data_IF_359806074436
#
_entry.id   IF_359806074436
#
_cell.length_a   1.000
_cell.length_b   1.000
_cell.length_c   1.000
_cell.angle_alpha   90.00
_cell.angle_beta   90.00
_cell.angle_gamma   90.00
#
_symmetry.space_group_name_H-M   'P 1'
#
loop_
_entity.id
_entity.type
_entity.pdbx_description
1 polymer ?
#
# COMPACT_ATOMS: atom_id res chain seq x y z
N UNK A 1 60.75 26.39 13.94
CA UNK A 1 61.44 25.16 14.64
C UNK A 1 60.28 24.92 16.12
N UNK A 2 59.81 23.34 15.96
CA UNK A 2 59.17 22.27 17.05
C UNK A 2 58.65 21.51 16.57
N UNK A 3 59.51 20.26 16.66
CA UNK A 3 58.83 18.58 16.39
C UNK A 3 58.34 18.48 17.40
N UNK A 4 57.23 17.80 17.07
CA UNK A 4 56.56 16.57 18.08
C UNK A 4 55.73 15.13 17.88
N UNK A 5 56.16 14.35 18.52
CA UNK A 5 56.33 13.53 18.33
C UNK A 5 55.25 11.99 17.71
N UNK A 6 55.54 12.06 16.86
CA UNK A 6 54.13 9.76 17.11
C UNK A 6 54.02 8.96 18.03
N UNK A 7 53.21 9.02 18.32
CA UNK A 7 52.59 7.62 19.33
C UNK A 7 52.32 6.88 18.89
N UNK A 8 52.38 5.76 18.39
CA UNK A 8 51.76 4.83 17.72
C UNK A 8 51.34 3.80 19.25
N UNK A 9 50.19 3.61 19.57
CA UNK A 9 50.25 2.73 20.52
C UNK A 9 49.06 1.62 19.68
N UNK A 10 49.92 0.43 19.77
CA UNK A 10 49.34 -0.87 19.00
C UNK A 10 48.98 -1.94 20.58
N UNK A 11 47.41 -2.04 19.89
CA UNK A 11 47.39 -3.05 21.36
C UNK A 11 46.91 -4.48 20.27
N UNK A 12 47.60 -5.52 20.65
CA UNK A 12 47.10 -6.63 19.89
C UNK A 12 46.01 -7.52 21.16
N UNK A 13 45.05 -7.89 20.69
CA UNK A 13 44.14 -8.65 21.45
C UNK A 13 43.72 -10.24 20.21
N UNK A 14 44.30 -11.07 21.35
CA UNK A 14 43.95 -12.66 20.97
C UNK A 14 42.60 -12.76 20.11
N UNK A 15 43.74 -14.17 19.46
CA UNK A 15 43.08 -14.74 18.26
C UNK A 15 42.53 -15.98 19.20
N UNK A 16 40.53 -16.28 18.85
CA UNK A 16 39.78 -17.31 19.29
C UNK A 16 39.62 -17.85 18.02
N UNK A 17 40.06 -18.88 17.82
CA UNK A 17 39.72 -19.96 16.84
C UNK A 17 38.82 -20.59 16.99
N UNK A 18 37.94 -20.57 16.48
CA UNK A 18 36.51 -21.36 17.48
C UNK A 18 36.32 -21.83 15.50
N UNK A 19 36.13 -22.99 15.36
CA UNK A 19 36.06 -24.26 14.62
C UNK A 19 34.75 -24.07 14.17
N UNK A 20 34.11 -23.27 13.21
CA UNK A 20 32.92 -24.11 12.67
C UNK A 20 32.80 -24.96 11.40
N UNK A 21 32.03 -25.63 11.82
CA UNK A 21 31.42 -26.88 10.51
C UNK A 21 31.18 -26.14 9.56
N UNK A 22 31.52 -26.69 8.45
CA UNK A 22 30.14 -26.47 6.96
C UNK A 22 29.34 -26.83 7.26
N UNK A 23 28.13 -26.24 7.85
CA UNK A 23 26.64 -26.43 7.49
C UNK A 23 26.03 -26.70 6.16
N UNK A 24 25.68 -27.72 5.89
CA UNK A 24 25.43 -27.88 4.18
C UNK A 24 24.86 -26.39 3.62
N UNK A 25 25.36 -25.83 2.88
CA UNK A 25 24.94 -24.68 2.00
C UNK A 25 23.68 -26.08 1.24
N UNK A 26 22.37 -25.55 1.85
CA UNK A 26 20.95 -25.57 1.08
C UNK A 26 20.63 -24.54 -0.24
N UNK A 27 20.92 -24.79 -1.40
CA UNK A 27 20.49 -23.77 -2.38
C UNK A 27 19.36 -23.12 -1.98
N UNK A 28 19.48 -22.13 -1.55
CA UNK A 28 18.21 -21.32 -1.57
C UNK A 28 18.01 -20.89 -3.08
N UNK A 29 17.17 -21.38 -3.53
CA UNK A 29 16.62 -21.33 -4.63
C UNK A 29 16.07 -20.01 -4.60
N UNK A 30 16.38 -18.34 -5.03
CA UNK A 30 15.84 -17.42 -5.43
C UNK A 30 15.06 -17.09 -6.38
N UNK A 31 13.97 -17.99 -5.86
CA UNK A 31 12.56 -17.15 -6.57
C UNK A 31 11.54 -16.34 -6.00
N UNK A 32 12.53 -15.41 -5.63
CA UNK A 32 11.82 -14.24 -5.32
C UNK A 32 10.96 -13.43 -6.71
N UNK A 33 10.26 -14.09 -7.19
CA UNK A 33 9.02 -13.52 -7.49
C UNK A 33 7.99 -12.56 -6.46
N UNK A 34 8.39 -11.10 -5.98
CA UNK A 34 7.73 -10.95 -4.78
C UNK A 34 6.30 -10.68 -4.99
N UNK A 35 5.33 -12.23 -4.71
CA UNK A 35 4.29 -11.89 -4.67
C UNK A 35 3.79 -10.24 -3.93
N UNK A 36 2.90 -9.55 -4.69
CA UNK A 36 2.55 -8.29 -3.50
C UNK A 36 1.76 -9.49 -2.89
N UNK A 37 2.04 -8.60 -1.17
CA UNK A 37 1.93 -9.28 -0.13
C UNK A 37 0.54 -9.99 -0.10
N UNK A 38 0.59 -11.50 0.15
CA UNK A 38 -0.64 -12.10 0.38
C UNK A 38 -0.75 -11.76 1.91
N UNK A 39 -1.64 -10.61 2.52
CA UNK A 39 -1.82 -10.25 3.24
C UNK A 39 -3.07 -11.06 3.92
N UNK A 40 -2.96 -11.81 5.55
CA UNK A 40 -4.47 -12.59 5.27
C UNK A 40 -5.76 -12.44 5.32
N UNK A 41 -6.47 -12.76 4.33
CA UNK A 41 -8.08 -12.33 4.32
C UNK A 41 -8.78 -12.27 5.49
N UNK A 42 -8.85 -11.82 6.34
CA UNK A 42 -9.64 -11.33 7.17
C UNK A 42 -10.85 -10.33 6.77
N UNK A 43 -11.79 -11.41 6.81
CA UNK A 43 -13.14 -10.32 6.02
C UNK A 43 -13.50 -9.57 7.34
N UNK A 44 -12.74 -9.23 8.24
CA UNK A 44 -13.33 -8.60 9.50
C UNK A 44 -12.77 -6.95 9.53
N UNK A 45 -12.88 -5.94 9.37
CA UNK A 45 -12.25 -4.88 9.64
C UNK A 45 -11.92 -4.64 11.03
N UNK A 46 -10.78 -4.86 11.71
CA UNK A 46 -10.48 -4.75 12.60
C UNK A 46 -11.16 -3.67 13.70
N UNK A 47 -12.16 -4.23 14.48
CA UNK A 47 -13.01 -3.28 15.97
C UNK A 47 -12.03 -2.65 16.44
N UNK A 48 -12.06 -1.48 16.18
CA UNK A 48 -11.66 -0.41 16.84
C UNK A 48 -12.48 -0.89 17.71
N UNK A 49 -12.48 -1.06 19.15
CA UNK A 49 -12.75 -0.99 20.53
C UNK A 49 -14.06 0.44 20.85
N UNK A 50 -14.67 0.21 20.66
CA UNK A 50 -15.97 0.82 21.18
C UNK A 50 -16.94 1.28 20.21
N UNK A 51 -16.56 0.69 18.79
CA UNK A 51 -17.42 1.15 17.82
C UNK A 51 -18.37 0.33 17.66
N UNK A 52 -20.28 0.98 17.09
CA UNK A 52 -20.86 0.29 17.11
C UNK A 52 -20.90 -1.09 15.70
N UNK A 53 -21.66 -2.23 15.77
CA UNK A 53 -22.01 -2.77 14.80
C UNK A 53 -22.53 -2.31 13.31
N UNK A 54 -23.20 -1.28 13.65
CA UNK A 54 -23.89 -0.71 12.40
C UNK A 54 -23.00 0.60 11.95
N UNK A 55 -22.06 1.15 12.63
CA UNK A 55 -21.18 1.97 12.17
C UNK A 55 -19.77 1.16 11.41
N UNK A 56 -19.55 0.39 12.04
CA UNK A 56 -19.20 -0.96 11.39
C UNK A 56 -19.48 -1.35 10.03
N UNK A 57 -20.54 -1.56 9.88
CA UNK A 57 -21.57 -2.03 8.23
C UNK A 57 -21.32 -0.90 7.90
N UNK A 58 -22.00 0.29 8.17
CA UNK A 58 -21.73 1.92 7.10
C UNK A 58 -20.52 1.78 6.53
N UNK A 59 -19.16 1.88 7.08
CA UNK A 59 -17.81 1.85 7.32
C UNK A 59 -16.98 1.07 6.14
N UNK A 60 -17.62 -0.90 6.17
CA UNK A 60 -17.67 -0.94 5.06
C UNK A 60 -17.99 -1.12 3.80
N UNK A 61 -19.71 -0.50 3.71
CA UNK A 61 -20.75 -0.39 2.94
C UNK A 61 -19.64 1.58 1.84
N UNK A 62 -19.11 2.24 2.29
CA UNK A 62 -18.50 3.04 2.10
C UNK A 62 -17.11 2.59 1.76
N UNK A 63 -16.16 2.13 2.28
CA UNK A 63 -14.96 1.24 1.64
C UNK A 63 -15.43 0.29 0.41
N UNK A 64 -16.15 -0.22 0.48
CA UNK A 64 -16.82 -0.83 -1.08
C UNK A 64 -17.01 0.48 -1.61
N UNK A 65 -17.76 1.19 -1.61
CA UNK A 65 -18.21 2.04 -2.81
C UNK A 65 -17.07 2.68 -3.19
N UNK A 66 -15.68 2.96 -2.45
CA UNK A 66 -14.55 3.50 -3.20
C UNK A 66 -13.78 2.79 -4.39
N UNK A 67 -14.00 1.06 -3.48
CA UNK A 67 -13.58 -0.02 -4.25
C UNK A 67 -14.34 0.03 -5.67
N UNK A 68 -15.93 -0.20 -5.60
CA UNK A 68 -16.42 -0.25 -6.96
C UNK A 68 -15.91 1.16 -7.81
N UNK A 69 -16.08 1.96 -7.09
CA UNK A 69 -15.29 3.49 -7.83
C UNK A 69 -14.03 3.54 -8.96
N UNK A 70 -13.37 2.42 -7.59
CA UNK A 70 -11.97 1.95 -8.41
C UNK A 70 -12.12 1.26 -9.68
N UNK A 71 -13.05 -0.41 -9.40
CA UNK A 71 -13.03 -1.16 -10.01
C UNK A 71 -13.17 -0.74 -11.50
N UNK A 72 -14.42 0.24 -11.95
CA UNK A 72 -15.13 0.73 -13.02
C UNK A 72 -14.08 1.55 -13.78
N UNK A 73 -12.90 2.19 -13.24
CA UNK A 73 -11.75 2.48 -13.81
C UNK A 73 -11.01 2.01 -14.87
N UNK A 74 -10.86 0.47 -14.67
CA UNK A 74 -10.33 -0.47 -15.26
C UNK A 74 -11.39 -1.26 -16.11
N UNK A 75 -11.18 -0.96 -17.55
CA UNK A 75 -12.04 -1.70 -18.10
C UNK A 75 -10.94 -2.27 -19.09
N UNK A 76 -9.57 -3.14 -18.63
CA UNK A 76 -8.70 -4.13 -19.39
C UNK A 76 -8.64 -5.22 -18.32
N UNK A 77 -8.25 -6.09 -19.02
CA UNK A 77 -8.27 -7.80 -18.17
C UNK A 77 -7.41 -7.50 -16.88
N UNK A 78 -7.97 -7.67 -15.81
CA UNK A 78 -7.05 -7.12 -14.39
C UNK A 78 -7.33 -8.97 -13.35
N UNK A 79 -6.59 -9.10 -12.86
CA UNK A 79 -6.39 -10.37 -11.52
C UNK A 79 -7.29 -9.24 -10.63
N UNK A 80 -5.68 -8.72 -10.07
CA UNK A 80 -5.96 -7.61 -8.63
C UNK A 80 -5.81 -5.90 -8.83
N UNK A 81 -7.04 -5.58 -8.25
CA UNK A 81 -6.27 -3.98 -8.11
C UNK A 81 -6.39 -3.34 -6.76
N UNK A 82 -5.21 -2.69 -6.32
CA UNK A 82 -4.81 -2.13 -5.26
C UNK A 82 -5.08 -0.41 -5.55
N UNK A 83 -5.84 -0.38 -3.88
CA UNK A 83 -6.62 1.14 -4.07
C UNK A 83 -5.36 1.82 -2.59
N UNK A 84 -4.85 3.15 -2.97
CA UNK A 84 -4.21 3.67 -1.92
C UNK A 84 -5.00 5.18 -2.03
N UNK A 85 -5.89 5.39 -0.93
CA UNK A 85 -6.18 6.22 -0.28
C UNK A 85 -5.52 7.27 0.72
N UNK A 86 -5.21 8.19 0.32
CA UNK A 86 -4.66 9.58 1.40
C UNK A 86 -5.90 10.33 2.38
N UNK A 87 -6.69 10.39 3.12
CA UNK A 87 -7.60 11.54 3.32
C UNK A 87 -6.40 13.08 3.58
N UNK A 88 -6.57 13.58 2.58
CA UNK A 88 -5.49 15.07 3.32
C UNK A 88 -6.42 16.38 3.17
N UNK A 89 -6.89 16.53 4.36
CA UNK A 89 -7.84 17.56 4.80
C UNK A 89 -8.93 17.77 3.35
N UNK A 90 -8.83 18.99 2.44
CA UNK A 90 -9.93 19.00 2.06
C UNK A 90 -9.51 18.28 0.35
N UNK A 91 -8.53 17.73 0.26
CA UNK A 91 -7.74 16.68 -0.90
C UNK A 91 -7.93 15.86 -0.37
N UNK A 92 -8.51 14.64 -1.07
CA UNK A 92 -8.73 13.24 -1.24
C UNK A 92 -8.17 13.22 -2.45
N UNK A 93 -6.41 12.19 -1.95
CA UNK A 93 -5.49 11.34 -2.92
C UNK A 93 -5.66 10.15 -3.32
N UNK A 94 -6.57 9.63 -4.63
CA UNK A 94 -6.36 8.15 -4.59
C UNK A 94 -5.88 7.72 -5.77
N UNK A 95 -5.45 6.75 -5.47
CA UNK A 95 -4.32 6.16 -6.26
C UNK A 95 -4.48 4.85 -6.57
N UNK A 96 -4.42 4.07 -7.94
CA UNK A 96 -4.60 2.48 -8.13
C UNK A 96 -3.61 2.02 -9.12
N UNK A 97 -3.87 0.96 -8.63
CA UNK A 97 -2.29 -0.11 -9.27
C UNK A 97 -3.27 -1.21 -9.91
N UNK A 98 -3.27 -2.26 -10.66
CA UNK A 98 -3.74 -2.86 -10.83
C UNK A 98 -2.85 -4.20 -11.42
N UNK A 99 -3.20 -5.35 -11.41
CA UNK A 99 -2.18 -6.16 -12.09
C UNK A 99 -2.85 -7.13 -13.12
N UNK A 100 -2.68 -7.42 -14.22
CA UNK A 100 -3.21 -7.83 -15.54
C UNK A 100 -3.06 -9.86 -15.22
N UNK A 101 -4.04 -10.33 -15.85
CA UNK A 101 -3.98 -11.72 -16.23
C UNK A 101 -2.50 -12.29 -16.45
N UNK A 102 -1.99 -11.71 -16.83
CA UNK A 102 -0.25 -11.61 -17.05
C UNK A 102 0.27 -11.68 -15.99
N UNK A 103 0.25 -11.11 -15.05
CA UNK A 103 1.22 -10.58 -13.87
C UNK A 103 1.92 -9.45 -13.70
N UNK A 104 1.39 -8.68 -15.27
CA UNK A 104 2.55 -7.62 -14.99
C UNK A 104 1.57 -6.35 -14.59
N UNK A 105 1.97 -5.82 -13.46
CA UNK A 105 1.60 -4.49 -12.89
C UNK A 105 1.93 -2.95 -13.57
N UNK A 106 0.51 -2.12 -13.86
CA UNK A 106 0.13 -1.14 -14.51
C UNK A 106 -0.29 0.17 -13.20
N UNK A 107 0.29 1.35 -13.37
CA UNK A 107 -0.26 2.51 -12.86
C UNK A 107 -1.69 2.73 -13.18
N UNK A 108 -2.68 2.91 -12.53
CA UNK A 108 -3.90 3.13 -12.61
C UNK A 108 -4.09 4.58 -13.20
N UNK A 109 -3.20 5.94 -12.77
CA UNK A 109 -3.09 6.90 -12.77
C UNK A 109 -2.49 7.58 -14.46
N UNK A 110 -2.24 6.40 -15.49
CA UNK A 110 -1.80 6.49 -16.15
C UNK A 110 -3.16 6.07 -17.54
N UNK A 111 -3.58 7.10 -17.87
CA UNK A 111 -5.21 6.45 -18.59
C UNK A 111 -5.21 5.91 -19.59
N UNK A 112 -3.91 5.90 -20.44
CA UNK A 112 -4.18 4.26 -21.46
C UNK A 112 -3.89 2.99 -20.73
N UNK A 113 -3.11 3.14 -19.90
CA UNK A 113 -3.36 1.97 -18.85
C UNK A 113 -4.91 1.59 -18.44
N UNK A 114 -5.54 2.20 -18.56
CA UNK A 114 -6.84 1.62 -17.95
C UNK A 114 -8.16 1.91 -19.06
N UNK A 115 -8.15 2.17 -20.04
CA UNK A 115 -8.68 1.66 -21.26
C UNK A 115 -9.85 2.37 -21.41
N UNK A 116 -9.80 3.59 -20.76
CA UNK A 116 -10.54 4.68 -20.41
C UNK A 116 -10.55 5.69 -22.03
N UNK A 117 -11.60 6.14 -22.74
CA UNK A 117 -10.80 8.02 -22.69
C UNK A 117 -11.03 8.80 -21.45
N UNK A 118 -10.30 9.82 -21.68
CA UNK A 118 -9.95 11.29 -21.01
C UNK A 118 -11.04 11.57 -20.16
N UNK A 119 -12.54 11.98 -20.90
CA UNK A 119 -13.77 12.21 -19.93
C UNK A 119 -13.96 11.27 -19.60
N UNK A 120 -14.15 10.24 -19.42
CA UNK A 120 -14.50 8.58 -18.64
C UNK A 120 -13.50 8.66 -17.24
N UNK A 121 -12.24 9.11 -17.32
CA UNK A 121 -11.51 8.81 -16.80
C UNK A 121 -11.58 10.10 -15.57
N UNK A 122 -12.02 11.39 -16.05
CA UNK A 122 -11.77 12.09 -14.91
C UNK A 122 -13.18 12.04 -14.21
N UNK A 123 -14.45 11.69 -15.02
CA UNK A 123 -15.39 11.62 -14.31
C UNK A 123 -15.37 10.40 -13.13
N UNK A 124 -14.85 9.12 -13.49
CA UNK A 124 -14.25 8.40 -12.71
C UNK A 124 -12.98 8.59 -11.88
N UNK A 125 -12.22 9.49 -11.60
CA UNK A 125 -11.50 10.22 -10.72
C UNK A 125 -12.37 11.14 -9.48
N UNK A 126 -13.26 11.29 -9.97
CA UNK A 126 -14.34 12.62 -9.49
C UNK A 126 -15.10 11.46 -8.30
N UNK A 127 -15.43 10.80 -8.78
CA UNK A 127 -16.53 9.47 -8.14
C UNK A 127 -15.58 8.80 -6.81
N UNK A 128 -13.98 8.56 -7.37
CA UNK A 128 -13.58 7.81 -6.42
C UNK A 128 -13.11 9.13 -5.29
N UNK A 129 -12.98 10.44 -5.85
CA UNK A 129 -12.81 11.17 -4.36
C UNK A 129 -13.92 11.32 -3.75
N UNK A 130 -14.86 11.45 -4.45
CA UNK A 130 -16.34 11.62 -3.82
C UNK A 130 -16.32 10.40 -3.07
N UNK A 131 -16.49 9.02 -3.11
CA UNK A 131 -16.24 8.10 -2.32
C UNK A 131 -15.71 7.87 -1.20
N UNK A 132 -14.14 8.33 -1.39
CA UNK A 132 -13.47 8.50 -0.08
C UNK A 132 -13.89 9.95 1.00
N UNK A 133 -14.11 10.61 0.51
CA UNK A 133 -14.91 12.12 1.03
C UNK A 133 -15.64 11.39 2.22
N UNK A 134 -17.25 10.92 1.16
CA UNK A 134 -17.88 10.26 2.38
C UNK A 134 -17.89 9.26 2.95
N UNK A 135 -16.88 8.32 3.17
CA UNK A 135 -16.04 7.10 3.52
C UNK A 135 -15.19 8.41 5.43
N UNK A 136 -14.40 9.43 5.12
CA UNK A 136 -14.07 10.02 5.90
C UNK A 136 -14.99 11.01 6.79
N UNK A 137 -15.88 11.60 6.21
CA UNK A 137 -16.92 12.29 6.73
C UNK A 137 -17.76 11.54 7.45
N UNK A 138 -18.18 10.29 7.15
CA UNK A 138 -18.54 8.94 8.06
C UNK A 138 -17.54 8.91 9.29
N UNK A 139 -16.30 8.52 9.29
CA UNK A 139 -15.63 8.42 10.15
C UNK A 139 -15.25 9.42 11.18
N UNK A 140 -15.25 10.81 10.73
CA UNK A 140 -15.46 11.98 11.95
C UNK A 140 -16.71 11.83 12.31
N UNK A 141 -17.77 11.67 11.89
CA UNK A 141 -19.45 11.67 12.43
C UNK A 141 -19.19 11.06 13.29
N UNK A 142 -19.07 10.09 13.22
CA UNK A 142 -18.76 8.66 14.04
C UNK A 142 -18.05 8.74 15.60
N UNK A 143 -17.39 9.99 15.14
CA UNK A 143 -15.86 9.62 16.46
C UNK A 143 -14.55 8.61 16.38
N UNK A 144 -14.89 7.98 14.88
CA UNK A 144 -13.63 7.63 14.54
C UNK A 144 -12.27 8.23 14.14
N UNK A 145 -11.45 7.44 14.48
CA UNK A 145 -10.38 8.94 14.02
C UNK A 145 -9.94 8.42 12.87
N UNK A 146 -9.25 8.97 11.68
CA UNK A 146 -9.53 9.47 10.60
C UNK A 146 -8.42 9.03 10.24
N UNK A 147 -8.28 7.65 9.26
CA UNK A 147 -6.65 6.72 9.36
C UNK A 147 -5.79 8.03 8.38
N UNK A 148 -4.60 7.85 8.57
CA UNK A 148 -3.70 8.50 7.68
C UNK A 148 -3.45 7.91 6.24
N UNK A 149 -3.63 6.99 5.87
CA UNK A 149 -3.86 5.99 4.69
C UNK A 149 -4.92 4.97 5.12
N UNK A 150 -5.66 4.74 3.58
CA UNK A 150 -6.73 3.49 3.35
C UNK A 150 -5.97 2.99 2.08
N UNK A 151 -5.64 1.37 2.58
CA UNK A 151 -5.17 0.79 1.36
C UNK A 151 -6.79 -0.16 1.32
N UNK A 152 -6.62 -0.88 -0.39
CA UNK A 152 -8.31 -1.69 -0.68
C UNK A 152 -7.54 -2.66 -2.08
N UNK A 153 -7.53 -3.84 -1.37
CA UNK A 153 -7.72 -4.70 -2.35
C UNK A 153 -8.57 -5.41 -2.94
N UNK A 154 -8.83 -5.37 -4.24
CA UNK A 154 -9.98 -6.01 -5.16
C UNK A 154 -8.76 -7.02 -5.81
N UNK A 155 -9.77 -8.30 -5.48
CA UNK A 155 -9.28 -9.49 -6.34
C UNK A 155 -10.37 -9.90 -7.53
N UNK A 156 -10.00 -10.06 -8.73
CA UNK A 156 -11.59 -10.75 -9.80
C UNK A 156 -11.88 -12.40 -8.99
N UNK A 157 -13.17 -11.85 -9.40
CA UNK A 157 -13.83 -13.12 -8.77
C UNK A 157 -14.39 -13.50 -7.21
N UNK A 158 -13.77 -12.23 -6.62
CA UNK A 158 -14.50 -11.72 -5.17
C UNK A 158 -15.14 -10.89 -4.94
N UNK A 159 -15.85 -11.44 -4.55
CA UNK A 159 -17.53 -10.46 -4.09
C UNK A 159 -17.04 -9.68 -3.03
N UNK A 160 -15.61 -9.63 -2.20
CA UNK A 160 -15.60 -8.65 -0.98
C UNK A 160 -14.20 -8.27 -1.38
N UNK A 161 -14.18 -6.27 -1.15
CA UNK A 161 -12.71 -6.33 -1.13
C UNK A 161 -12.34 -6.04 0.08
N UNK A 162 -10.57 -6.33 0.45
CA UNK A 162 -9.98 -6.04 1.72
C UNK A 162 -9.86 -4.61 1.94
N UNK A 163 -10.19 -4.01 2.85
CA UNK A 163 -10.08 -3.07 3.54
C UNK A 163 -9.25 -2.91 4.56
N UNK A 164 -7.64 -1.87 4.67
CA UNK A 164 -7.20 -1.99 5.60
C UNK A 164 -6.60 -0.15 5.66
N UNK A 165 -6.94 0.23 7.27
CA UNK A 165 -6.85 1.72 7.73
C UNK A 165 -5.68 1.60 8.08
N UNK A 166 -4.93 2.61 7.53
CA UNK A 166 -3.04 2.58 8.29
C UNK A 166 -3.44 4.02 9.12
N UNK A 167 -2.93 4.38 10.36
CA UNK A 167 -2.85 5.27 11.34
C UNK A 167 -1.56 5.91 11.83
N UNK A 168 -0.55 5.16 11.39
CA UNK A 168 1.05 5.74 11.29
C UNK A 168 1.58 5.96 10.37
N UNK A 169 0.74 6.21 9.42
CA UNK A 169 2.12 6.65 7.93
C UNK A 169 2.71 8.15 8.40
N UNK A 170 3.48 8.53 7.36
CA UNK A 170 3.29 10.32 7.37
C UNK A 170 3.34 9.93 6.06
N UNK A 171 1.91 11.03 5.83
CA UNK A 171 1.79 11.44 4.80
C UNK A 171 2.02 12.69 4.55
N UNK A 172 3.04 13.33 5.00
CA UNK A 172 2.84 15.17 5.07
C UNK A 172 3.15 14.96 3.62
N UNK A 173 4.31 14.75 3.19
CA UNK A 173 4.80 15.12 1.66
C UNK A 173 4.41 14.00 0.69
N UNK A 174 3.23 14.11 0.25
CA UNK A 174 2.36 12.99 -0.63
C UNK A 174 3.38 12.53 -2.05
N UNK A 175 4.09 13.30 -2.43
CA UNK A 175 4.71 13.04 -3.23
C UNK A 175 5.74 11.68 -2.80
N UNK A 176 6.47 12.32 -1.85
CA UNK A 176 7.47 11.10 -1.29
C UNK A 176 6.71 9.97 -0.69
N UNK A 177 5.84 10.03 -0.14
CA UNK A 177 5.06 8.75 0.30
C UNK A 177 4.78 8.19 -0.89
N UNK A 178 4.33 8.60 -1.53
CA UNK A 178 4.00 7.82 -3.54
C UNK A 178 4.90 7.18 -3.44
N UNK A 179 6.13 8.02 -3.76
CA UNK A 179 7.14 7.52 -4.67
C UNK A 179 7.83 6.03 -3.87
N UNK A 180 7.85 6.04 -2.56
CA UNK A 180 8.03 5.17 -1.79
C UNK A 180 7.19 3.54 -1.76
N UNK A 181 5.88 4.12 -1.48
CA UNK A 181 4.88 3.16 -1.71
C UNK A 181 4.87 2.04 -3.01
N UNK A 182 5.02 2.98 -4.26
CA UNK A 182 5.37 2.10 -5.67
C UNK A 182 6.52 1.24 -5.38
N UNK A 183 7.83 2.22 -4.95
CA UNK A 183 9.55 1.35 -4.92
C UNK A 183 9.21 -0.12 -3.96
N UNK A 184 8.10 0.07 -2.86
CA UNK A 184 8.26 -0.96 -1.74
C UNK A 184 7.13 -1.97 -2.32
N UNK A 185 6.15 -2.10 -3.05
CA UNK A 185 4.85 -2.79 -3.37
C UNK A 185 5.03 -3.19 -5.03
N UNK A 186 6.05 -2.17 -5.64
CA UNK A 186 5.59 -2.52 -7.09
C UNK A 186 6.91 -2.37 -8.04
N UNK A 187 8.04 -2.83 -7.49
CA UNK A 187 9.75 -2.96 -7.81
C UNK A 187 9.82 -2.80 -9.37
N UNK A 188 9.00 -3.88 -9.64
CA UNK A 188 8.84 -4.28 -11.60
C UNK A 188 7.98 -3.31 -12.30
N UNK A 189 7.13 -2.43 -11.49
CA UNK A 189 6.69 -1.36 -12.18
C UNK A 189 7.62 -0.21 -13.39
N UNK A 190 7.39 -0.71 -14.69
CA UNK A 190 7.86 0.86 -15.54
C UNK A 190 6.97 2.20 -15.78
#
# INVERSE_FOLDING_TARGET
MKKIALTTLAVMAAVGVLAVQPADAKKVQQDSVVSPIEMPMNDEIQQVNGVSKATNKETQRLSNKLADATKAMVKKNWKTIYVKAVPTGDKAAVRFYYVDTRGQVHNGQVIRNTGLSKGKYMTGSLRQTEALQELVNHLQRTGQEVPSSIDIIITQGGYRSKTIFNYDEDTSNLAAYQQQYEQQNFPTMK
#
